data_IF_316229421589
#
_entry.id   IF_316229421589
#
_cell.length_a   1.000
_cell.length_b   1.000
_cell.length_c   1.000
_cell.angle_alpha   90.00
_cell.angle_beta   90.00
_cell.angle_gamma   90.00
#
_symmetry.space_group_name_H-M   'P 1'
#
loop_
_entity.id
_entity.type
_entity.pdbx_description
1 polymer ?
#
# COMPACT_ATOMS: atom_id res chain seq x y z
N UNK A 1 -67.40 -7.58 18.34
CA UNK A 1 -66.39 -6.39 17.59
C UNK A 1 -65.08 -6.08 18.29
N UNK A 2 -63.65 -6.27 17.52
CA UNK A 2 -62.40 -6.86 17.88
C UNK A 2 -61.78 -8.10 17.39
N UNK A 3 -61.49 -8.45 16.49
CA UNK A 3 -60.35 -8.72 16.07
C UNK A 3 -60.25 -8.05 15.26
N UNK A 4 -59.11 -7.46 15.18
CA UNK A 4 -57.84 -7.05 14.51
C UNK A 4 -56.27 -6.28 15.65
N UNK A 5 -55.73 -7.50 15.96
CA UNK A 5 -54.02 -7.35 15.66
C UNK A 5 -53.09 -8.10 16.08
N UNK A 6 -53.32 -8.59 14.58
CA UNK A 6 -52.05 -9.41 14.16
C UNK A 6 -51.97 -9.44 12.89
N UNK A 7 -51.19 -8.09 12.63
CA UNK A 7 -50.39 -8.32 11.23
C UNK A 7 -49.88 -6.96 10.75
N UNK A 8 -49.19 -6.27 11.13
CA UNK A 8 -48.43 -5.46 11.25
C UNK A 8 -46.67 -5.36 12.11
N UNK A 9 -46.43 -6.85 11.12
CA UNK A 9 -44.68 -6.63 11.94
C UNK A 9 -43.89 -7.49 10.73
N UNK A 10 -44.35 -7.74 9.58
CA UNK A 10 -43.59 -8.73 8.21
C UNK A 10 -42.63 -7.72 7.29
N UNK A 11 -43.05 -6.39 7.57
CA UNK A 11 -42.64 -5.43 6.12
C UNK A 11 -41.82 -4.69 6.26
N UNK A 12 -40.43 -5.03 7.81
CA UNK A 12 -39.30 -4.72 7.32
C UNK A 12 -38.84 -5.42 6.67
N UNK A 13 -38.79 -5.55 5.35
CA UNK A 13 -37.59 -5.45 4.27
C UNK A 13 -36.46 -4.93 5.11
N UNK A 14 -35.89 -5.93 5.35
CA UNK A 14 -33.85 -5.50 6.38
C UNK A 14 -33.50 -5.93 4.73
N UNK A 15 -33.21 -4.29 3.87
CA UNK A 15 -32.63 -4.15 2.67
C UNK A 15 -30.83 -4.34 2.86
N UNK A 16 -30.38 -5.70 3.14
CA UNK A 16 -29.52 -6.20 3.29
C UNK A 16 -28.73 -5.78 1.80
N UNK A 17 -28.15 -4.30 1.74
CA UNK A 17 -27.08 -4.18 0.86
C UNK A 17 -25.63 -4.84 0.76
N UNK A 18 -26.06 -5.72 0.32
CA UNK A 18 -24.52 -6.59 0.15
C UNK A 18 -23.52 -5.67 -0.38
N UNK A 19 -22.97 -5.35 0.68
CA UNK A 19 -21.44 -4.84 -0.51
C UNK A 19 -20.96 -6.03 -0.81
N UNK A 20 -21.27 -5.74 -2.43
CA UNK A 20 -21.08 -7.02 -3.25
C UNK A 20 -19.27 -7.51 -3.61
N UNK A 21 -18.78 -6.14 -2.87
CA UNK A 21 -17.04 -5.77 -3.00
C UNK A 21 -16.97 -5.08 -1.68
N UNK A 22 -15.85 -5.84 -0.95
CA UNK A 22 -15.71 -4.43 0.16
C UNK A 22 -14.61 -3.74 0.10
N UNK A 23 -14.24 -4.16 -1.09
CA UNK A 23 -12.66 -3.60 -1.85
C UNK A 23 -12.81 -2.51 -2.89
N UNK A 24 -14.01 -2.87 -3.46
CA UNK A 24 -14.06 -1.54 -4.64
C UNK A 24 -13.59 -0.34 -4.17
N UNK A 25 -13.69 0.27 -3.58
CA UNK A 25 -13.43 1.69 -3.22
C UNK A 25 -11.94 1.43 -3.45
N UNK A 26 -10.88 0.28 -2.68
CA UNK A 26 -9.46 0.48 -2.93
C UNK A 26 -9.06 -0.07 -4.26
N UNK A 27 -9.72 -0.74 -4.91
CA UNK A 27 -9.33 -1.45 -6.26
C UNK A 27 -10.00 -0.01 -7.29
N UNK A 28 -10.75 0.45 -6.73
CA UNK A 28 -10.70 2.53 -8.02
C UNK A 28 -9.59 3.38 -7.91
N UNK A 29 -8.60 2.62 -6.26
CA UNK A 29 -7.70 3.84 -6.33
C UNK A 29 -6.39 3.22 -6.15
N UNK A 30 -6.05 2.20 -6.62
CA UNK A 30 -4.78 1.19 -6.75
C UNK A 30 -5.14 0.78 -7.74
N UNK A 31 -3.81 1.17 -8.43
CA UNK A 31 -3.69 0.67 -10.11
C UNK A 31 -2.90 -0.91 -10.08
N UNK A 32 -3.54 -1.66 -10.39
CA UNK A 32 -3.05 -3.09 -10.66
C UNK A 32 -1.70 -3.30 -11.61
N UNK A 33 -0.39 -3.56 -11.17
CA UNK A 33 0.72 -3.23 -11.68
C UNK A 33 1.45 -4.70 -11.85
N UNK A 34 2.25 -4.90 -12.31
CA UNK A 34 3.41 -5.94 -13.27
C UNK A 34 4.93 -5.07 -11.91
N UNK A 35 4.87 -5.81 -10.84
CA UNK A 35 5.62 -4.77 -9.76
C UNK A 35 7.00 -5.20 -10.92
N UNK A 36 7.41 -5.98 -11.47
CA UNK A 36 8.71 -5.66 -12.45
C UNK A 36 8.98 -5.31 -13.82
N UNK A 37 7.77 -4.86 -13.75
CA UNK A 37 7.64 -3.92 -14.82
C UNK A 37 7.72 -2.14 -14.20
N UNK A 38 6.82 -2.01 -13.41
CA UNK A 38 7.22 -0.88 -12.33
C UNK A 38 8.51 -0.66 -12.19
N UNK A 39 9.37 -1.45 -11.68
CA UNK A 39 10.70 -1.24 -11.01
C UNK A 39 11.60 -1.11 -12.49
N UNK A 40 11.40 -1.68 -13.12
CA UNK A 40 12.34 -1.41 -14.42
C UNK A 40 12.00 -0.12 -14.74
N UNK A 41 10.67 0.77 -14.67
CA UNK A 41 10.51 1.81 -15.32
C UNK A 41 11.16 3.08 -14.89
N UNK A 42 11.27 2.61 -13.63
CA UNK A 42 11.76 3.93 -12.49
C UNK A 42 13.58 3.66 -12.12
N UNK A 43 13.42 2.01 -12.74
CA UNK A 43 14.93 2.25 -12.95
C UNK A 43 15.44 3.09 -14.60
N UNK A 44 14.86 2.85 -15.18
CA UNK A 44 15.27 3.53 -16.48
C UNK A 44 14.71 4.93 -16.84
N UNK A 45 13.88 5.11 -15.88
CA UNK A 45 13.68 6.89 -15.29
C UNK A 45 15.59 7.26 -14.95
N UNK A 46 15.26 6.66 -13.61
CA UNK A 46 16.88 6.82 -12.93
C UNK A 46 18.12 7.01 -13.94
N UNK A 47 18.06 5.86 -14.40
CA UNK A 47 19.36 6.21 -15.48
C UNK A 47 19.47 6.85 -16.75
N UNK A 48 17.87 7.37 -16.86
CA UNK A 48 17.76 8.82 -17.92
C UNK A 48 18.18 10.00 -17.05
N UNK A 49 18.14 9.95 -15.77
CA UNK A 49 18.05 11.19 -15.28
C UNK A 49 20.01 11.28 -14.89
N UNK A 50 20.44 10.18 -14.82
CA UNK A 50 21.95 10.37 -14.36
C UNK A 50 22.14 11.12 -15.76
N UNK A 51 21.76 10.28 -16.95
CA UNK A 51 22.61 10.82 -18.18
C UNK A 51 22.82 12.10 -19.06
N UNK A 52 21.43 12.86 -18.10
CA UNK A 52 21.24 14.30 -18.85
C UNK A 52 21.05 15.36 -17.42
N UNK A 53 22.20 15.56 -17.12
CA UNK A 53 22.81 16.59 -15.77
C UNK A 53 22.39 18.08 -16.03
N UNK A 54 21.57 17.96 -17.02
CA UNK A 54 21.36 20.15 -17.61
C UNK A 54 19.78 19.80 -16.61
N UNK A 55 18.91 18.89 -16.65
CA UNK A 55 17.75 18.91 -15.98
C UNK A 55 17.88 18.90 -14.61
N UNK A 56 16.70 19.29 -13.97
CA UNK A 56 16.47 19.67 -12.59
C UNK A 56 16.29 18.24 -12.57
N UNK A 57 16.84 17.62 -10.87
CA UNK A 57 16.77 16.08 -10.75
C UNK A 57 16.02 16.05 -9.77
N UNK A 58 15.48 16.73 -9.21
CA UNK A 58 14.12 16.86 -8.20
C UNK A 58 12.91 16.26 -8.87
N UNK A 59 12.42 15.13 -8.27
CA UNK A 59 11.42 14.24 -8.81
C UNK A 59 11.11 13.68 -7.50
N UNK A 60 9.28 13.94 -7.35
CA UNK A 60 8.67 13.43 -6.24
C UNK A 60 7.22 12.61 -7.10
N UNK A 61 6.85 11.84 -6.21
CA UNK A 61 5.75 10.89 -7.23
C UNK A 61 5.22 10.11 -5.95
N UNK A 62 3.85 10.31 -5.90
CA UNK A 62 2.80 9.31 -4.83
C UNK A 62 1.95 8.69 -5.49
N UNK A 63 1.81 7.37 -5.42
CA UNK A 63 0.82 6.91 -6.20
C UNK A 63 0.31 5.34 -5.56
N UNK A 64 -0.79 5.02 -5.81
CA UNK A 64 -1.54 3.67 -4.98
C UNK A 64 -1.49 2.84 -5.97
N UNK A 65 -1.11 1.29 -5.50
CA UNK A 65 -0.39 0.26 -6.69
C UNK A 65 -1.14 -1.00 -5.39
N UNK A 66 -1.30 -1.72 -6.26
CA UNK A 66 -1.85 -3.50 -5.85
C UNK A 66 -1.28 -4.60 -6.82
N UNK A 67 -0.74 -5.27 -5.87
CA UNK A 67 -0.02 -6.76 -6.50
C UNK A 67 0.35 -7.83 -5.68
N UNK A 68 0.44 -8.92 -6.38
CA UNK A 68 0.71 -10.05 -5.71
C UNK A 68 1.75 -10.40 -5.14
N UNK A 69 2.12 -11.18 -3.99
CA UNK A 69 3.53 -10.94 -3.23
C UNK A 69 3.58 -12.29 -2.65
N UNK A 70 4.58 -12.46 -2.08
CA UNK A 70 5.19 -13.79 -1.90
C UNK A 70 5.57 -12.98 -0.33
N UNK A 71 4.54 -12.88 1.40
CA UNK A 71 5.08 -12.62 2.41
C UNK A 71 6.57 -13.67 2.81
N UNK A 72 7.56 -13.40 3.50
CA UNK A 72 8.81 -14.67 3.78
C UNK A 72 8.62 -15.10 5.12
N UNK A 73 7.43 -14.26 5.90
CA UNK A 73 7.84 -14.21 7.31
C UNK A 73 8.95 -13.19 8.56
N UNK A 74 9.80 -12.33 7.90
CA UNK A 74 10.51 -11.99 8.38
C UNK A 74 9.64 -10.41 8.64
N UNK A 75 10.10 -9.54 9.74
CA UNK A 75 9.84 -8.86 10.45
C UNK A 75 11.14 -7.84 10.67
N UNK A 76 11.24 -6.73 10.85
CA UNK A 76 12.19 -5.53 11.27
C UNK A 76 11.35 -4.04 11.40
N UNK A 77 12.75 -3.24 12.48
CA UNK A 77 12.11 -2.07 12.62
C UNK A 77 12.35 -1.14 11.63
N UNK A 78 11.68 -0.39 11.03
CA UNK A 78 11.60 0.92 10.04
C UNK A 78 13.22 1.35 9.86
N UNK A 79 13.94 1.52 8.89
CA UNK A 79 14.95 2.52 8.78
C UNK A 79 14.22 4.24 8.87
N UNK A 80 14.88 5.24 9.59
CA UNK A 80 14.61 6.38 9.62
C UNK A 80 14.86 6.79 8.44
N UNK A 81 15.90 6.42 7.57
CA UNK A 81 15.64 7.49 5.96
C UNK A 81 14.53 7.15 5.61
N UNK A 82 14.04 6.30 5.15
CA UNK A 82 12.52 5.39 5.04
C UNK A 82 11.75 6.26 5.60
N UNK A 83 11.38 6.65 6.86
CA UNK A 83 10.21 7.37 7.37
C UNK A 83 10.42 8.70 7.02
N UNK A 84 12.17 9.08 7.00
CA UNK A 84 11.75 10.58 6.85
C UNK A 84 11.72 11.20 4.89
N UNK A 85 11.96 9.74 4.46
CA UNK A 85 11.69 9.79 2.93
C UNK A 85 10.22 9.74 2.88
N UNK A 86 9.64 8.99 3.35
CA UNK A 86 7.96 9.22 3.18
C UNK A 86 7.47 10.28 4.00
N UNK A 87 7.74 10.98 4.63
CA UNK A 87 7.28 12.13 5.24
C UNK A 87 6.85 13.11 4.37
N UNK A 88 8.74 14.06 3.78
CA UNK A 88 9.02 14.63 2.54
C UNK A 88 7.79 14.54 1.63
N UNK A 89 7.91 13.11 0.77
CA UNK A 89 7.16 12.76 -0.47
C UNK A 89 5.42 13.35 0.05
N UNK A 90 5.14 12.20 1.29
CA UNK A 90 3.63 12.78 2.07
C UNK A 90 3.32 14.02 2.05
N UNK A 91 4.29 14.92 2.32
CA UNK A 91 3.75 16.20 3.31
C UNK A 91 3.72 17.15 1.80
N UNK A 92 4.19 17.21 0.84
CA UNK A 92 4.06 18.01 -0.15
C UNK A 92 2.92 17.50 -0.95
N UNK A 93 2.43 16.29 -1.21
CA UNK A 93 0.75 15.99 -1.65
C UNK A 93 -0.22 16.41 -0.60
N UNK A 94 -0.09 15.98 0.88
CA UNK A 94 -1.23 16.19 1.78
C UNK A 94 -1.11 17.30 2.83
N UNK A 95 0.26 18.08 2.32
CA UNK A 95 0.32 19.23 3.57
C UNK A 95 0.46 18.57 4.99
N UNK A 96 0.32 17.62 5.28
CA UNK A 96 0.72 17.01 7.07
C UNK A 96 1.41 15.54 7.30
N UNK A 97 1.99 15.30 7.04
CA UNK A 97 2.88 13.96 7.65
C UNK A 97 3.05 13.23 8.98
N UNK A 98 2.78 13.79 10.22
CA UNK A 98 2.42 13.67 11.11
C UNK A 98 2.10 11.73 11.52
N UNK A 99 1.19 10.90 10.35
CA UNK A 99 0.41 9.93 10.77
C UNK A 99 1.79 8.81 10.11
N UNK A 100 3.15 9.38 9.65
CA UNK A 100 3.88 8.56 8.90
C UNK A 100 4.77 8.65 10.43
N UNK A 101 4.59 9.20 11.56
CA UNK A 101 5.70 9.12 12.55
C UNK A 101 5.29 7.66 13.45
N UNK A 102 4.09 7.09 13.23
CA UNK A 102 3.43 6.05 13.67
C UNK A 102 3.76 4.79 13.72
N UNK A 103 4.52 4.88 12.16
CA UNK A 103 5.22 3.16 11.16
C UNK A 103 6.06 3.31 11.76
N UNK A 104 6.28 1.46 12.21
CA UNK A 104 7.90 1.10 12.94
C UNK A 104 8.35 0.07 12.08
N UNK A 105 7.54 -0.72 11.49
CA UNK A 105 7.40 -1.90 11.73
C UNK A 105 7.48 -2.00 9.75
N UNK A 106 8.78 -2.96 9.15
CA UNK A 106 8.53 -3.15 7.86
C UNK A 106 8.65 -4.96 7.94
N UNK A 107 8.04 -5.43 6.87
CA UNK A 107 7.91 -6.73 6.32
C UNK A 107 8.96 -7.20 4.91
N UNK A 108 9.34 -8.51 4.92
CA UNK A 108 9.69 -8.79 4.05
C UNK A 108 8.95 -9.13 2.65
N UNK A 109 8.66 -8.89 1.95
CA UNK A 109 7.87 -9.31 0.76
C UNK A 109 8.46 -9.71 -0.72
N UNK A 110 8.82 -11.02 -0.89
CA UNK A 110 9.26 -11.71 -1.86
C UNK A 110 8.46 -11.32 -3.44
N UNK A 111 9.45 -11.03 -4.32
CA UNK A 111 8.61 -10.91 -5.55
C UNK A 111 9.69 -11.67 -6.88
N UNK A 112 8.70 -11.71 -7.73
CA UNK A 112 10.13 -12.43 -8.66
C UNK A 112 10.92 -11.72 -9.09
N UNK A 113 11.51 -10.31 -8.78
CA UNK A 113 12.75 -9.78 -8.80
C UNK A 113 13.48 -9.93 -7.46
N UNK A 114 13.00 -10.92 -6.78
CA UNK A 114 14.06 -10.50 -5.38
C UNK A 114 12.93 -10.10 -3.94
N UNK A 115 13.99 -9.94 -3.05
CA UNK A 115 12.93 -9.15 -1.82
C UNK A 115 13.27 -7.52 -1.39
N UNK A 116 11.96 -6.66 -1.02
CA UNK A 116 11.74 -5.84 -0.77
C UNK A 116 11.28 -5.80 0.96
N UNK A 117 11.95 -4.83 1.58
CA UNK A 117 11.17 -4.22 2.98
C UNK A 117 10.07 -3.45 2.55
N UNK A 118 9.42 -3.88 2.99
CA UNK A 118 7.76 -3.07 2.70
C UNK A 118 7.35 -2.19 4.22
N UNK A 119 7.55 -1.05 4.64
CA UNK A 119 6.47 -0.29 5.67
C UNK A 119 5.12 -0.79 5.87
N UNK A 120 4.62 -1.35 6.75
CA UNK A 120 3.27 -0.99 7.09
C UNK A 120 2.62 -0.51 8.15
N UNK A 121 1.88 -0.24 7.89
CA UNK A 121 0.50 0.61 9.22
C UNK A 121 0.60 -0.02 10.21
N UNK A 122 0.45 0.74 10.98
CA UNK A 122 0.39 -0.15 12.51
C UNK A 122 -0.75 -1.03 13.02
N UNK A 123 -1.93 -0.62 12.36
CA UNK A 123 -3.43 -0.52 12.65
C UNK A 123 -3.34 -2.28 12.12
N UNK A 124 -2.38 -2.47 10.64
CA UNK A 124 -2.40 -3.89 10.19
C UNK A 124 -1.38 -4.84 10.57
N UNK A 125 -0.43 -4.75 11.75
CA UNK A 125 0.15 -5.58 11.64
C UNK A 125 0.11 -6.57 12.57
N UNK A 126 -0.89 -6.53 13.65
CA UNK A 126 -1.96 -7.46 14.27
C UNK A 126 -2.20 -8.22 13.35
N UNK A 127 -3.40 -8.00 12.26
CA UNK A 127 -4.23 -8.86 11.43
C UNK A 127 -3.14 -9.71 10.47
N UNK A 128 -2.04 -8.64 9.81
CA UNK A 128 -1.39 -9.42 8.86
C UNK A 128 -0.33 -10.46 9.21
N UNK A 129 -0.01 -10.12 10.91
CA UNK A 129 0.60 -11.72 11.84
C UNK A 129 -0.49 -12.88 11.66
N UNK A 130 -1.40 -12.39 12.04
CA UNK A 130 -2.61 -13.79 11.98
C UNK A 130 -3.23 -14.41 10.94
N UNK A 131 -3.35 -13.31 9.43
CA UNK A 131 -3.79 -13.42 8.58
C UNK A 131 -2.74 -14.62 7.44
N UNK A 132 -2.01 -13.90 7.68
CA UNK A 132 -0.96 -14.40 6.30
C UNK A 132 0.13 -15.21 7.09
N UNK A 133 0.38 -16.17 6.24
CA UNK A 133 1.33 -17.09 6.90
C UNK A 133 2.61 -16.95 5.99
N UNK A 134 3.73 -17.69 6.50
CA UNK A 134 5.10 -17.41 6.49
C UNK A 134 5.06 -18.26 5.23
N UNK A 135 5.54 -17.75 4.01
CA UNK A 135 5.78 -18.17 2.55
C UNK A 135 4.68 -18.56 1.41
N UNK A 136 3.10 -17.98 1.91
CA UNK A 136 2.21 -18.07 1.57
C UNK A 136 1.90 -16.18 0.20
N UNK A 137 1.12 -16.85 -0.57
CA UNK A 137 0.50 -15.65 -1.37
C UNK A 137 -0.23 -14.55 -0.60
N UNK A 138 0.37 -13.27 -1.09
CA UNK A 138 -0.39 -12.23 -0.10
C UNK A 138 -1.03 -11.45 -1.26
N UNK A 139 -1.98 -11.18 -1.35
CA UNK A 139 -1.93 -9.63 -2.17
C UNK A 139 -2.11 -8.18 -1.39
N UNK A 140 -1.03 -7.00 -1.90
CA UNK A 140 -0.83 -6.02 -1.44
C UNK A 140 -1.73 -5.08 -1.99
N UNK A 141 -2.30 -3.59 -1.38
CA UNK A 141 -2.36 -2.65 -1.52
C UNK A 141 -1.23 -1.73 -0.87
N UNK A 142 -0.81 -1.01 -2.00
CA UNK A 142 1.02 0.08 -1.50
C UNK A 142 0.30 1.21 -1.65
N UNK A 143 0.72 2.14 -1.03
CA UNK A 143 1.25 3.92 -1.15
C UNK A 143 2.61 3.71 -1.59
N UNK A 144 2.91 3.75 -3.10
CA UNK A 144 3.84 4.46 -3.22
C UNK A 144 4.62 5.55 -3.05
N UNK A 145 6.01 5.27 -2.49
CA UNK A 145 6.31 6.59 -2.61
C UNK A 145 7.86 6.87 -3.29
N UNK A 146 7.96 7.79 -4.15
CA UNK A 146 9.21 7.88 -4.57
C UNK A 146 10.05 9.32 -4.87
N UNK A 147 11.24 8.71 -4.37
CA UNK A 147 11.77 10.29 -4.41
C UNK A 147 13.17 10.22 -5.05
N UNK A 148 13.76 11.48 -6.23
CA UNK A 148 15.01 11.06 -6.61
C UNK A 148 15.53 12.85 -5.87
N UNK A 149 16.33 12.36 -5.14
CA UNK A 149 17.01 13.41 -4.68
C UNK A 149 17.94 14.58 -5.56
N UNK A 150 18.33 15.84 -5.13
CA UNK A 150 19.18 16.52 -6.07
C UNK A 150 20.65 15.53 -6.27
N UNK A 151 21.11 15.12 -5.24
CA UNK A 151 21.94 14.36 -4.60
C UNK A 151 22.39 12.89 -5.72
N UNK A 152 21.27 12.78 -6.65
CA UNK A 152 20.90 11.86 -7.51
C UNK A 152 20.56 10.36 -6.53
N UNK A 153 20.11 10.44 -5.45
CA UNK A 153 19.60 9.28 -4.55
C UNK A 153 18.45 9.26 -4.95
N UNK A 154 18.06 7.51 -5.60
CA UNK A 154 16.21 7.21 -6.12
C UNK A 154 16.07 6.45 -4.60
N UNK A 155 14.92 6.56 -4.30
CA UNK A 155 13.77 6.39 -3.34
C UNK A 155 13.00 5.28 -3.71
N UNK A 156 12.27 4.48 -3.52
CA UNK A 156 11.17 3.61 -3.90
C UNK A 156 10.91 3.00 -2.37
N UNK A 157 9.89 3.81 -1.90
CA UNK A 157 9.18 2.56 -0.92
C UNK A 157 7.95 2.53 -0.98
N UNK A 158 7.33 1.26 -0.38
CA UNK A 158 5.76 0.79 -0.61
C UNK A 158 5.62 0.64 0.42
N UNK A 159 4.33 1.39 1.02
CA UNK A 159 3.65 1.61 2.38
C UNK A 159 2.37 0.61 2.29
N UNK A 160 2.77 -0.46 2.92
CA UNK A 160 1.38 -1.44 3.20
C UNK A 160 0.22 -0.71 3.80
N UNK A 161 -0.52 -0.30 2.80
CA UNK A 161 -1.89 0.20 3.63
C UNK A 161 -3.38 -0.87 3.53
N UNK A 162 -3.53 -1.88 2.74
CA UNK A 162 -3.97 -2.82 2.95
C UNK A 162 -3.90 -4.03 2.30
N UNK A 163 -4.12 -5.30 2.83
CA UNK A 163 -3.52 -6.67 2.28
C UNK A 163 -5.21 -7.45 1.71
N UNK A 164 -5.27 -8.25 1.25
CA UNK A 164 -5.44 -9.85 0.86
C UNK A 164 -4.96 -11.01 1.16
N UNK A 165 -5.35 -11.71 2.07
CA UNK A 165 -4.50 -13.06 2.23
C UNK A 165 -4.79 -14.02 0.83
N UNK A 166 -4.00 -14.33 0.16
CA UNK A 166 -4.20 -15.33 -0.64
C UNK A 166 -4.16 -16.79 -0.32
N UNK A 167 -5.65 -17.21 -0.10
CA UNK A 167 -5.84 -18.82 -0.10
C UNK A 167 -4.64 -19.62 -0.64
#
# INVERSE_FOLDING_TARGET
MKRFLTFFLLTLSISSYSQDNPYESWDNNYKEVDFKRLIKMEIAYADSVENNPEETQFFVRQEGYRFEAIFTGNWRNINQTQIDVMKKVYKLFSGNSEILDTIKKEVEIKLDSGTIWMPIQPILEKPFKKEVKKNSSVYLYTLFFNMHTVSGELYNIFLISEFINGN
#
